data_IF_654050294481
#
_entry.id   IF_654050294481
#
_cell.length_a   1.000
_cell.length_b   1.000
_cell.length_c   1.000
_cell.angle_alpha   90.00
_cell.angle_beta   90.00
_cell.angle_gamma   90.00
#
_symmetry.space_group_name_H-M   'P 1'
#
loop_
_entity.id
_entity.type
_entity.pdbx_description
1 polymer ?
#
# COMPACT_ATOMS: atom_id res chain seq x y z
N UNK A 1 -15.43 38.31 9.67
CA UNK A 1 -16.17 37.27 8.26
C UNK A 1 -15.09 36.89 8.01
N UNK A 2 -14.03 35.69 8.24
CA UNK A 2 -13.31 34.92 7.77
C UNK A 2 -13.34 34.72 6.47
N UNK A 3 -12.89 35.06 5.22
CA UNK A 3 -13.18 34.25 4.15
C UNK A 3 -12.50 33.18 4.12
N UNK A 4 -13.40 31.92 3.65
CA UNK A 4 -12.77 30.52 3.40
C UNK A 4 -12.32 30.30 2.27
N UNK A 5 -11.11 30.72 2.05
CA UNK A 5 -10.29 30.67 0.96
C UNK A 5 -10.33 29.60 0.07
N UNK A 6 -10.65 29.56 -1.20
CA UNK A 6 -10.97 28.80 -2.16
C UNK A 6 -9.48 27.49 -1.95
N UNK A 7 -9.36 26.25 -1.86
CA UNK A 7 -8.34 25.36 -1.87
C UNK A 7 -7.38 25.87 -3.35
N UNK A 8 -5.92 25.76 -2.48
CA UNK A 8 -5.13 25.75 -3.89
C UNK A 8 -4.75 24.77 -4.86
N UNK A 9 -4.33 24.75 -5.93
CA UNK A 9 -4.37 23.26 -6.88
C UNK A 9 -3.44 22.20 -5.75
N UNK A 10 -2.93 23.26 -5.28
CA UNK A 10 -1.31 22.37 -4.30
C UNK A 10 -2.26 21.85 -2.88
N UNK A 11 -3.04 22.42 -2.52
CA UNK A 11 -3.77 21.82 -1.45
C UNK A 11 -4.78 20.37 -1.74
N UNK A 12 -5.00 20.53 -2.63
CA UNK A 12 -5.77 19.61 -3.45
C UNK A 12 -5.07 18.35 -3.82
N UNK A 13 -3.90 18.62 -4.74
CA UNK A 13 -3.09 17.42 -4.77
C UNK A 13 -2.24 16.99 -3.24
N UNK A 14 -1.82 17.76 -2.21
CA UNK A 14 -2.10 17.11 -1.30
C UNK A 14 -2.38 16.24 -0.55
N UNK A 15 -4.03 16.76 -0.54
CA UNK A 15 -4.93 15.85 -0.08
C UNK A 15 -5.44 14.90 -0.69
N UNK A 16 -5.30 14.68 -2.43
CA UNK A 16 -5.41 13.42 -2.73
C UNK A 16 -3.89 12.55 -2.60
N UNK A 17 -3.11 12.74 -2.71
CA UNK A 17 -1.55 12.08 -1.97
C UNK A 17 -1.81 11.25 -0.83
N UNK A 18 -2.39 12.42 0.25
CA UNK A 18 -2.66 11.72 1.61
C UNK A 18 -3.77 10.56 1.59
N UNK A 19 -4.77 10.99 0.72
CA UNK A 19 -6.18 9.69 0.20
C UNK A 19 -5.45 8.60 0.23
N UNK A 20 -4.18 8.96 -0.95
CA UNK A 20 -3.93 7.26 -1.50
C UNK A 20 -2.97 6.68 -0.30
N UNK A 21 -1.96 7.30 0.17
CA UNK A 21 -1.45 6.88 0.60
C UNK A 21 -2.61 5.92 2.46
N UNK A 22 -3.31 6.64 2.94
CA UNK A 22 -4.03 6.04 3.33
C UNK A 22 -5.03 5.04 2.77
N UNK A 23 -5.18 5.00 1.77
CA UNK A 23 -6.24 3.96 1.09
C UNK A 23 -4.95 2.82 0.55
N UNK A 24 -4.06 2.64 0.33
CA UNK A 24 -2.56 1.84 0.27
C UNK A 24 -2.71 1.29 1.58
N UNK A 25 -2.32 2.13 3.03
CA UNK A 25 -2.40 1.23 4.22
C UNK A 25 -3.08 0.39 4.44
N UNK A 26 -4.76 1.16 4.45
CA UNK A 26 -5.46 0.47 4.61
C UNK A 26 -5.72 -1.18 3.70
N UNK A 27 -5.36 -0.96 2.43
CA UNK A 27 -4.99 -2.13 1.63
C UNK A 27 -4.01 -3.29 1.82
N UNK A 28 -3.20 -2.49 2.28
CA UNK A 28 -2.18 -3.56 3.38
C UNK A 28 -2.02 -4.28 4.36
N UNK A 29 -3.50 -3.63 4.99
CA UNK A 29 -3.13 -4.01 6.55
C UNK A 29 -4.48 -5.16 6.13
N UNK A 30 -5.42 -4.78 5.25
CA UNK A 30 -6.68 -5.62 4.93
C UNK A 30 -5.60 -7.09 3.92
N UNK A 31 -4.65 -6.93 3.89
CA UNK A 31 -4.13 -8.39 2.60
C UNK A 31 -3.49 -9.00 4.09
N UNK A 32 -2.84 -8.44 4.91
CA UNK A 32 -2.12 -8.92 6.07
C UNK A 32 -2.63 -9.61 7.10
N UNK A 33 -4.25 -9.02 7.39
CA UNK A 33 -5.13 -9.65 8.48
C UNK A 33 -5.13 -10.68 8.75
N UNK A 34 -5.34 -12.14 8.23
CA UNK A 34 -5.27 -13.08 8.13
C UNK A 34 -3.77 -13.91 9.05
N UNK A 35 -2.06 -13.41 8.74
CA UNK A 35 -1.15 -13.72 9.26
C UNK A 35 -1.81 -13.32 10.95
N UNK A 36 -0.38 -14.10 11.51
CA UNK A 36 -0.10 -14.22 12.92
C UNK A 36 0.04 -12.70 13.07
N UNK A 37 0.13 -11.90 14.01
CA UNK A 37 0.53 -10.47 14.56
C UNK A 37 2.09 -10.35 14.40
N UNK A 38 2.73 -11.14 14.81
CA UNK A 38 4.37 -10.59 14.74
C UNK A 38 4.80 -10.82 13.08
N UNK A 39 3.90 -11.92 12.09
CA UNK A 39 4.12 -12.27 10.52
C UNK A 39 3.37 -10.49 10.20
N UNK A 40 1.94 -10.51 10.62
CA UNK A 40 1.39 -8.94 9.62
C UNK A 40 2.25 -7.98 9.99
N UNK A 41 2.75 -7.58 11.06
CA UNK A 41 3.73 -6.68 11.52
C UNK A 41 5.55 -6.66 10.58
N UNK A 42 5.80 -7.50 10.20
CA UNK A 42 7.02 -7.36 9.71
C UNK A 42 6.50 -7.52 8.12
N UNK A 43 5.19 -8.23 7.18
CA UNK A 43 4.80 -7.97 6.21
C UNK A 43 4.28 -6.61 5.95
N UNK A 44 3.39 -5.60 6.48
CA UNK A 44 3.27 -4.72 6.60
C UNK A 44 4.52 -3.38 6.39
N UNK A 45 5.12 -3.59 7.03
CA UNK A 45 6.70 -2.69 7.06
C UNK A 45 7.03 -3.10 5.40
N UNK A 46 7.51 -4.56 5.58
CA UNK A 46 7.79 -5.01 4.09
C UNK A 46 7.20 -4.14 3.08
N UNK A 47 5.71 -4.08 2.76
CA UNK A 47 4.89 -3.92 1.97
C UNK A 47 4.70 -2.02 1.76
N UNK A 48 4.52 -1.85 2.78
CA UNK A 48 4.51 -0.12 2.92
C UNK A 48 5.32 0.41 2.14
N UNK A 49 7.05 -0.02 2.06
CA UNK A 49 7.82 0.36 1.46
C UNK A 49 7.98 0.13 -0.15
N UNK A 50 7.39 -1.19 -0.82
CA UNK A 50 7.16 -1.85 -1.91
C UNK A 50 5.99 -1.52 -3.20
N UNK A 51 5.03 -1.23 -1.77
CA UNK A 51 3.84 -0.96 -2.61
C UNK A 51 3.63 0.56 -3.32
N UNK A 52 2.16 0.41 -4.35
CA UNK A 52 2.12 1.76 -5.35
C UNK A 52 0.80 1.12 -5.29
N UNK A 53 -0.48 2.10 -5.64
CA UNK A 53 -1.32 2.41 -5.74
C UNK A 53 -1.71 2.55 -7.30
N UNK A 54 -2.08 1.37 -7.97
CA UNK A 54 -2.10 1.37 -9.64
C UNK A 54 -3.54 1.62 -10.61
N UNK A 55 -3.82 2.30 -10.87
CA UNK A 55 -4.68 2.80 -11.90
C UNK A 55 -5.48 1.28 -12.56
N UNK A 56 -6.60 0.52 -12.88
CA UNK A 56 -6.83 0.06 -14.11
C UNK A 56 -7.27 0.62 -15.24
N UNK A 57 -7.24 0.20 -16.59
CA UNK A 57 -7.34 1.26 -17.99
C UNK A 57 -8.79 1.42 -17.77
N UNK A 58 -9.87 0.07 -17.42
CA UNK A 58 -11.28 0.30 -17.26
C UNK A 58 -11.97 1.53 -16.02
N UNK A 59 -11.05 1.50 -15.10
CA UNK A 59 -11.51 2.61 -13.60
C UNK A 59 -10.97 1.67 -12.89
N UNK A 60 -10.84 2.26 -11.40
CA UNK A 60 -10.63 1.51 -10.46
C UNK A 60 -9.43 1.31 -9.94
N UNK A 61 -8.58 0.63 -9.00
CA UNK A 61 -7.21 0.84 -7.99
C UNK A 61 -7.38 -0.41 -7.66
N UNK A 62 -5.94 -0.98 -7.84
CA UNK A 62 -5.61 -1.83 -6.78
C UNK A 62 -3.88 -1.70 -6.30
N UNK A 63 -3.47 -2.36 -5.81
CA UNK A 63 -2.25 -2.90 -4.83
C UNK A 63 -1.43 -3.36 -5.47
N UNK A 64 0.00 -2.98 -6.13
CA UNK A 64 1.18 -3.54 -6.45
C UNK A 64 2.13 -3.39 -5.31
N UNK A 65 2.93 -4.45 -5.45
CA UNK A 65 4.12 -4.43 -5.02
C UNK A 65 5.35 -4.85 -5.61
N UNK A 66 6.18 -4.16 -5.81
CA UNK A 66 7.74 -4.36 -6.76
C UNK A 66 8.28 -5.02 -5.78
N UNK A 67 8.35 -6.45 -6.31
CA UNK A 67 9.00 -7.94 -5.99
C UNK A 67 9.97 -7.92 -6.76
N UNK A 68 11.07 -8.30 -6.85
CA UNK A 68 12.67 -8.77 -7.86
C UNK A 68 12.12 -8.06 -9.05
N UNK A 69 12.24 -6.85 -9.16
CA UNK A 69 12.09 -5.74 -10.45
C UNK A 69 10.61 -6.23 -11.23
N UNK A 70 9.64 -6.56 -10.55
CA UNK A 70 8.42 -7.07 -10.88
C UNK A 70 7.22 -6.55 -10.13
N UNK A 71 6.14 -5.97 -10.83
CA UNK A 71 5.06 -5.31 -10.12
C UNK A 71 4.00 -6.49 -9.83
N UNK A 72 3.89 -7.17 -8.67
CA UNK A 72 2.55 -8.54 -8.82
C UNK A 72 1.97 -7.90 -7.51
N UNK A 73 0.20 -8.04 -8.17
CA UNK A 73 -0.69 -8.05 -6.82
C UNK A 73 0.09 -7.92 -5.41
N UNK A 74 -1.30 -7.51 -4.78
CA UNK A 74 -0.85 -7.25 -3.27
C UNK A 74 -1.25 -9.17 -2.82
N UNK A 75 -1.75 -9.59 -3.07
CA UNK A 75 -2.18 -10.81 -3.16
C UNK A 75 -1.13 -11.87 -3.07
N UNK A 76 -0.22 -12.15 -4.29
CA UNK A 76 0.40 -12.77 -4.46
C UNK A 76 2.23 -12.27 -3.63
N UNK A 77 2.28 -10.65 -3.46
CA UNK A 77 3.11 -10.13 -3.02
C UNK A 77 3.26 -11.01 -0.94
N UNK A 78 1.92 -10.96 -0.35
CA UNK A 78 1.30 -11.62 0.97
C UNK A 78 1.79 -13.39 0.41
N UNK A 79 1.60 -13.64 0.03
CA UNK A 79 1.77 -15.33 -0.77
C UNK A 79 3.27 -15.33 -1.22
N UNK A 80 4.31 -14.46 -1.31
CA UNK A 80 5.58 -14.76 -1.89
C UNK A 80 6.47 -14.73 -0.36
N UNK A 81 5.89 -13.55 0.00
CA UNK A 81 6.19 -13.17 1.59
C UNK A 81 6.38 -14.48 2.54
N UNK A 82 5.11 -14.57 2.72
CA UNK A 82 4.61 -16.04 3.81
C UNK A 82 5.84 -17.17 3.58
N UNK A 83 5.67 -17.35 2.24
CA UNK A 83 7.02 -18.85 1.96
C UNK A 83 8.15 -18.34 1.93
N UNK A 84 8.73 -17.33 2.29
CA UNK A 84 10.09 -16.94 2.07
C UNK A 84 10.49 -16.12 3.63
N UNK A 85 9.45 -15.86 4.14
CA UNK A 85 9.58 -15.73 5.76
C UNK A 85 9.79 -16.91 6.92
N UNK A 86 9.72 -17.90 5.85
CA UNK A 86 10.66 -19.21 6.44
C UNK A 86 12.24 -19.04 6.52
N UNK A 87 12.80 -18.06 6.08
CA UNK A 87 14.47 -17.35 5.79
C UNK A 87 14.65 -16.75 6.91
N UNK A 88 15.45 -16.88 7.90
CA UNK A 88 15.68 -16.21 9.19
C UNK A 88 16.98 -14.71 8.48
N UNK A 89 16.06 -14.06 9.14
CA UNK A 89 16.80 -12.51 9.39
C UNK A 89 18.28 -12.44 9.27
N UNK A 90 19.27 -11.98 8.14
CA UNK A 90 20.46 -11.92 8.50
C UNK A 90 21.09 -11.14 9.19
#
# INVERSE_FOLDING_TARGET
MESKGTPTLSDIESMVAERERETLRLRIRDAVKSLDKRQAERAVSFLEERAELRRLEHGGSFVAVLWDDEWIPIDRAVEKFCKNAALPED
#
